data_IF_284608857592
#
_entry.id   IF_284608857592
#
_cell.length_a   1.000
_cell.length_b   1.000
_cell.length_c   1.000
_cell.angle_alpha   90.00
_cell.angle_beta   90.00
_cell.angle_gamma   90.00
#
_symmetry.space_group_name_H-M   'P 1'
#
loop_
_entity.id
_entity.type
_entity.pdbx_description
1 polymer ?
#
# COMPACT_ATOMS: atom_id res chain seq x y z
N UNK A 1 -105.62 -14.39 22.04
CA UNK A 1 -104.91 -16.04 21.96
C UNK A 1 -104.16 -15.89 20.80
N UNK A 2 -102.73 -16.18 20.86
CA UNK A 2 -101.93 -16.57 22.07
C UNK A 2 -100.74 -15.80 22.66
N UNK A 3 -99.94 -16.23 22.73
CA UNK A 3 -98.72 -15.42 23.18
C UNK A 3 -97.24 -15.83 22.49
N UNK A 4 -95.99 -15.17 22.00
CA UNK A 4 -94.64 -15.24 22.98
C UNK A 4 -94.05 -14.09 22.61
N UNK A 5 -93.37 -14.23 24.50
CA UNK A 5 -91.76 -13.08 24.26
C UNK A 5 -90.86 -13.24 23.34
N UNK A 6 -89.90 -12.24 22.76
CA UNK A 6 -88.74 -12.40 23.58
C UNK A 6 -87.79 -11.02 23.28
N UNK A 7 -87.06 -10.89 24.51
CA UNK A 7 -86.19 -9.83 24.20
C UNK A 7 -85.37 -8.48 23.30
N UNK A 8 -85.39 -7.07 23.27
CA UNK A 8 -85.03 -6.67 24.89
C UNK A 8 -82.78 -7.29 24.11
N UNK A 9 -82.52 -6.15 24.15
CA UNK A 9 -82.29 -4.35 23.85
C UNK A 9 -81.12 -4.02 23.04
N UNK A 10 -80.58 -2.76 22.76
CA UNK A 10 -80.74 -1.30 23.70
C UNK A 10 -80.18 -0.35 22.62
N UNK A 11 -79.99 0.93 22.76
CA UNK A 11 -79.70 2.16 22.45
C UNK A 11 -79.26 2.46 21.26
N UNK A 12 -80.03 2.98 20.41
CA UNK A 12 -79.98 4.35 19.45
C UNK A 12 -79.40 5.40 20.31
N UNK A 13 -78.49 6.19 20.39
CA UNK A 13 -78.23 7.27 20.17
C UNK A 13 -77.90 8.75 19.26
N UNK A 14 -78.04 9.59 19.42
CA UNK A 14 -77.78 10.96 19.53
C UNK A 14 -76.25 11.18 19.37
N UNK A 15 -75.52 12.20 18.76
CA UNK A 15 -76.31 13.54 17.94
C UNK A 15 -75.64 14.54 17.18
N UNK A 16 -76.08 15.37 16.64
CA UNK A 16 -75.78 16.48 15.56
C UNK A 16 -74.74 16.44 14.93
N UNK A 17 -74.80 17.90 14.06
CA UNK A 17 -74.12 18.23 13.17
C UNK A 17 -72.84 18.08 12.27
N UNK A 18 -72.87 17.93 11.36
CA UNK A 18 -71.69 18.54 10.15
C UNK A 18 -71.76 19.45 10.06
N UNK A 19 -70.52 20.17 10.39
CA UNK A 19 -69.91 22.06 9.84
C UNK A 19 -68.30 21.82 9.47
N UNK A 20 -68.10 21.87 8.25
CA UNK A 20 -66.90 21.99 7.20
C UNK A 20 -66.38 23.02 7.74
N UNK A 21 -64.92 22.92 8.51
CA UNK A 21 -63.93 23.71 8.13
C UNK A 21 -62.43 23.22 7.93
N UNK A 22 -62.12 23.83 6.89
CA UNK A 22 -60.66 23.47 6.06
C UNK A 22 -59.58 23.71 7.09
N UNK A 23 -59.38 22.71 7.77
CA UNK A 23 -57.66 22.46 8.37
C UNK A 23 -56.18 22.18 7.08
N UNK A 24 -55.95 23.38 6.90
CA UNK A 24 -54.78 22.86 5.91
C UNK A 24 -53.48 21.96 6.36
N UNK A 25 -53.58 21.12 5.87
CA UNK A 25 -52.73 20.17 6.34
C UNK A 25 -51.55 20.32 5.83
N UNK A 26 -50.52 20.82 6.29
CA UNK A 26 -49.41 21.44 6.02
C UNK A 26 -48.31 20.52 6.62
N UNK A 27 -48.10 19.45 5.51
CA UNK A 27 -47.32 18.03 5.46
C UNK A 27 -46.16 19.01 5.38
N UNK A 28 -44.98 19.37 6.52
CA UNK A 28 -43.93 19.28 6.26
C UNK A 28 -43.04 18.00 6.60
N UNK A 29 -42.82 17.67 5.05
CA UNK A 29 -41.64 17.10 4.26
C UNK A 29 -40.63 17.38 5.05
N UNK A 30 -40.32 16.65 5.88
CA UNK A 30 -38.60 16.82 6.68
C UNK A 30 -37.89 15.99 5.48
N UNK A 31 -37.05 16.43 4.89
CA UNK A 31 -36.14 16.33 3.69
C UNK A 31 -34.99 16.04 4.48
N UNK A 32 -34.82 14.47 5.42
CA UNK A 32 -34.07 14.13 5.89
C UNK A 32 -32.61 13.90 4.53
N UNK A 33 -31.73 15.42 4.24
CA UNK A 33 -30.56 15.09 3.84
C UNK A 33 -30.21 14.20 4.45
N UNK A 34 -29.78 13.38 4.08
CA UNK A 34 -28.76 11.87 4.58
C UNK A 34 -27.30 12.40 4.05
N UNK A 35 -26.67 13.41 4.58
CA UNK A 35 -25.32 13.51 4.58
C UNK A 35 -24.65 12.35 4.84
N UNK A 36 -24.33 11.60 3.78
CA UNK A 36 -23.25 10.04 3.64
C UNK A 36 -22.29 10.50 4.11
N UNK A 37 -21.92 10.74 5.56
CA UNK A 37 -20.70 11.14 6.18
C UNK A 37 -19.52 10.49 5.58
N UNK A 38 -18.90 10.31 4.56
CA UNK A 38 -17.56 10.72 4.22
C UNK A 38 -17.01 10.05 5.20
N UNK A 39 -16.14 8.86 4.83
CA UNK A 39 -15.24 8.22 6.33
C UNK A 39 -14.03 9.38 6.11
N UNK A 40 -13.81 9.26 7.34
CA UNK A 40 -12.96 10.69 7.39
C UNK A 40 -11.69 9.63 7.17
N UNK A 41 -10.47 10.58 6.54
CA UNK A 41 -9.11 10.25 5.34
C UNK A 41 -8.10 9.58 6.89
N UNK A 42 -7.62 8.18 6.32
CA UNK A 42 -6.99 7.40 6.83
C UNK A 42 -5.80 7.08 6.32
N UNK A 43 -4.66 7.11 6.97
CA UNK A 43 -3.44 5.80 6.68
C UNK A 43 -3.50 4.97 7.39
N UNK A 44 -3.23 3.74 6.41
CA UNK A 44 -3.12 2.34 6.97
C UNK A 44 -1.61 1.73 6.82
N UNK A 45 -0.97 1.76 8.00
CA UNK A 45 0.34 1.21 8.46
C UNK A 45 0.97 -0.03 8.16
N UNK A 46 1.65 -1.12 7.81
CA UNK A 46 1.75 -2.26 8.20
C UNK A 46 3.19 -1.95 9.50
N UNK A 47 3.06 -2.81 10.17
CA UNK A 47 3.88 -2.84 11.35
C UNK A 47 4.20 -4.53 11.42
N UNK A 48 5.59 -4.33 11.38
CA UNK A 48 6.19 -6.29 11.03
C UNK A 48 6.07 -6.43 12.77
N UNK A 49 5.64 -6.16 13.99
CA UNK A 49 5.33 -6.36 15.29
C UNK A 49 3.84 -6.03 16.05
N UNK A 50 2.94 -5.40 15.11
CA UNK A 50 1.78 -4.89 15.68
C UNK A 50 0.90 -5.22 14.75
N UNK A 51 0.86 -5.78 13.45
CA UNK A 51 0.07 -5.38 12.50
C UNK A 51 -0.24 -4.61 11.50
N UNK A 52 -1.08 -3.76 11.32
CA UNK A 52 -1.99 -2.68 10.66
C UNK A 52 -2.19 -1.33 11.86
N UNK A 53 -1.00 -0.39 11.96
CA UNK A 53 -1.83 0.77 12.53
C UNK A 53 -2.43 1.81 11.53
N UNK A 54 -3.83 2.51 12.15
CA UNK A 54 -4.59 3.32 11.39
C UNK A 54 -4.55 4.66 11.88
N UNK A 55 -4.04 5.70 11.17
CA UNK A 55 -3.87 6.91 11.16
C UNK A 55 -5.38 7.57 10.80
N UNK A 56 -5.31 8.43 11.37
CA UNK A 56 -6.71 9.75 11.20
C UNK A 56 -5.62 11.06 10.68
N UNK A 57 -6.04 11.21 9.44
CA UNK A 57 -5.08 12.55 8.73
C UNK A 57 -5.71 13.67 8.75
N UNK A 58 -6.71 14.17 9.75
CA UNK A 58 -6.93 15.00 10.22
C UNK A 58 -6.41 15.47 11.34
N UNK A 59 -6.72 14.41 12.31
CA UNK A 59 -6.01 14.55 13.97
C UNK A 59 -4.05 14.15 13.85
N UNK A 60 -3.98 13.60 12.13
CA UNK A 60 -2.50 12.87 12.69
C UNK A 60 -2.23 11.82 13.43
N UNK A 61 -2.90 11.31 14.08
CA UNK A 61 -3.03 10.41 15.34
C UNK A 61 -3.13 8.96 14.70
N UNK A 62 -2.33 8.47 15.16
CA UNK A 62 -2.84 6.52 15.48
C UNK A 62 -3.78 6.31 16.50
N UNK A 63 -5.19 5.91 15.86
CA UNK A 63 -6.34 5.69 16.39
C UNK A 63 -6.82 4.24 17.08
N UNK A 64 -6.17 3.27 16.37
CA UNK A 64 -6.19 1.95 16.25
C UNK A 64 -5.60 0.95 15.37
N UNK A 65 -5.06 -0.09 16.07
CA UNK A 65 -4.33 -0.86 15.37
C UNK A 65 -4.91 -2.36 15.18
N UNK A 66 -5.34 -2.65 14.21
CA UNK A 66 -5.69 -3.97 13.41
C UNK A 66 -5.08 -5.38 13.25
N UNK A 67 -4.93 -6.32 13.80
CA UNK A 67 -4.47 -7.44 14.32
C UNK A 67 -4.52 -8.60 12.99
N UNK A 68 -3.25 -8.85 12.76
CA UNK A 68 -3.17 -9.72 11.39
C UNK A 68 -2.97 -10.87 11.65
N UNK A 69 -2.84 -11.41 13.23
CA UNK A 69 -2.71 -12.77 14.09
C UNK A 69 -1.38 -12.82 13.97
N UNK A 70 -0.61 -12.27 12.99
CA UNK A 70 1.18 -13.12 13.68
C UNK A 70 2.38 -12.00 12.75
N UNK A 71 3.50 -11.99 13.71
CA UNK A 71 4.36 -11.04 13.55
C UNK A 71 5.02 -11.30 11.50
N UNK A 72 5.69 -10.40 11.23
CA UNK A 72 5.73 -10.14 9.13
C UNK A 72 4.67 -9.65 8.63
N UNK A 73 3.94 -8.97 9.17
CA UNK A 73 2.77 -7.99 7.44
C UNK A 73 4.24 -7.10 7.04
N UNK A 74 3.89 -6.73 5.93
CA UNK A 74 4.60 -6.33 5.16
C UNK A 74 4.21 -5.40 3.95
N UNK A 75 3.83 -6.03 3.09
CA UNK A 75 3.30 -5.36 1.57
C UNK A 75 2.01 -4.78 2.04
N UNK A 76 1.41 -4.26 1.68
CA UNK A 76 -0.22 -3.33 1.71
C UNK A 76 -1.22 -2.74 0.77
N UNK A 77 -1.70 -2.62 0.25
CA UNK A 77 -2.68 -2.06 -0.75
C UNK A 77 -4.07 -2.59 -0.72
N UNK A 78 -4.78 -1.24 -1.05
CA UNK A 78 -6.25 -1.14 -0.75
C UNK A 78 -6.78 -1.31 -2.01
N UNK A 79 -8.62 -1.85 -1.59
CA UNK A 79 -9.04 -1.87 -2.84
C UNK A 79 -10.08 -0.59 -3.58
N UNK A 80 -10.01 0.09 -4.85
CA UNK A 80 -11.07 1.26 -4.83
C UNK A 80 -11.59 1.87 -3.96
N UNK A 81 -12.55 1.20 -3.20
CA UNK A 81 -13.45 1.57 -2.93
C UNK A 81 -13.22 1.97 -1.03
N UNK A 82 -11.61 1.32 -0.74
CA UNK A 82 -11.59 1.21 0.45
C UNK A 82 -11.54 0.63 1.92
N UNK A 83 -12.97 -0.23 1.06
CA UNK A 83 -13.70 -0.84 2.05
C UNK A 83 -12.63 -2.02 2.64
N UNK A 84 -11.59 -2.65 1.51
CA UNK A 84 -10.55 -4.10 2.35
C UNK A 84 -9.20 -3.55 1.68
N UNK A 85 -8.91 -4.07 3.16
CA UNK A 85 -6.94 -3.46 3.09
C UNK A 85 -6.74 -5.13 2.78
N UNK A 86 -5.33 -4.92 1.62
CA UNK A 86 -4.75 -6.27 1.40
C UNK A 86 -3.33 -6.43 1.96
N UNK A 87 -3.03 -7.30 2.69
CA UNK A 87 -1.87 -7.32 3.44
C UNK A 87 -0.86 -9.18 3.21
N UNK A 88 0.12 -8.46 3.05
CA UNK A 88 1.29 -9.89 2.72
C UNK A 88 1.95 -10.04 3.89
N UNK A 89 1.65 -11.33 4.73
CA UNK A 89 2.16 -11.76 5.92
C UNK A 89 3.20 -12.74 5.36
N UNK A 90 4.49 -11.97 5.84
CA UNK A 90 6.11 -12.84 5.72
C UNK A 90 5.95 -13.92 5.81
N UNK A 91 5.60 -14.04 7.69
CA UNK A 91 5.88 -15.38 8.33
C UNK A 91 4.60 -16.63 8.01
N UNK A 92 3.65 -15.95 8.02
CA UNK A 92 2.64 -17.01 7.43
C UNK A 92 2.11 -17.54 6.34
N UNK A 93 2.75 -16.51 5.26
CA UNK A 93 2.91 -16.85 3.73
C UNK A 93 1.20 -17.01 3.25
N UNK A 94 0.54 -15.41 3.55
CA UNK A 94 -0.28 -15.57 2.89
C UNK A 94 -0.95 -14.39 2.91
N UNK A 95 -1.75 -13.73 2.15
CA UNK A 95 -2.59 -12.32 1.51
C UNK A 95 -3.50 -12.53 2.93
N UNK A 96 -3.95 -11.34 3.47
CA UNK A 96 -5.05 -11.17 4.57
C UNK A 96 -5.81 -10.26 3.93
N UNK A 97 -6.82 -10.20 3.73
CA UNK A 97 -8.19 -9.45 3.30
C UNK A 97 -8.69 -8.73 4.63
N UNK A 98 -8.43 -7.57 5.31
CA UNK A 98 -8.86 -6.87 6.37
C UNK A 98 -10.13 -6.04 5.72
N UNK A 99 -11.38 -6.25 6.03
CA UNK A 99 -12.62 -5.06 5.96
C UNK A 99 -12.31 -3.97 7.10
N UNK A 100 -12.25 -2.92 6.81
CA UNK A 100 -11.47 -1.47 7.12
C UNK A 100 -12.28 -1.18 7.96
N UNK A 101 -13.79 -1.21 8.05
CA UNK A 101 -14.61 -0.59 9.27
C UNK A 101 -14.27 -1.45 10.14
N UNK A 102 -14.46 -2.89 10.31
CA UNK A 102 -14.51 -3.42 11.23
C UNK A 102 -13.18 -3.88 12.11
N UNK A 103 -11.97 -3.78 11.17
CA UNK A 103 -10.03 -4.39 11.52
C UNK A 103 -10.14 -5.73 11.40
N UNK A 104 -11.05 -6.34 10.60
CA UNK A 104 -11.53 -8.12 10.85
C UNK A 104 -10.48 -8.58 9.65
N UNK A 105 -9.73 -9.36 9.77
CA UNK A 105 -9.76 -10.10 8.80
C UNK A 105 -10.54 -11.24 8.32
N UNK A 106 -11.40 -10.90 7.10
CA UNK A 106 -12.10 -11.12 6.42
C UNK A 106 -12.01 -12.35 5.59
N UNK A 107 -11.23 -12.68 4.87
CA UNK A 107 -10.52 -13.52 4.32
C UNK A 107 -8.94 -13.29 4.33
N UNK A 108 -8.44 -15.06 4.21
CA UNK A 108 -6.74 -14.96 3.99
C UNK A 108 -6.74 -16.20 2.63
N UNK A 109 -5.43 -15.82 2.03
CA UNK A 109 -5.50 -16.27 0.44
C UNK A 109 -3.50 -16.79 0.51
N UNK A 110 -3.42 -18.08 0.79
CA UNK A 110 -2.48 -18.50 0.35
C UNK A 110 -1.58 -18.30 -0.65
N UNK A 111 -0.59 -18.11 -0.71
CA UNK A 111 0.89 -17.49 -1.33
C UNK A 111 2.05 -18.50 -1.59
N UNK A 112 2.72 -18.15 -0.50
CA UNK A 112 4.06 -18.99 -0.56
C UNK A 112 4.96 -18.49 0.49
N UNK A 113 6.02 -19.01 0.08
CA UNK A 113 6.75 -18.61 1.57
C UNK A 113 7.05 -16.78 1.19
N UNK A 114 7.74 -16.35 2.39
CA UNK A 114 7.98 -14.68 2.35
C UNK A 114 7.22 -13.68 1.10
N UNK A 115 5.87 -13.50 1.49
CA UNK A 115 5.45 -12.89 0.42
C UNK A 115 6.06 -11.39 1.17
N UNK A 116 6.39 -10.13 0.13
CA UNK A 116 6.69 -9.12 0.25
C UNK A 116 6.15 -8.29 0.85
N UNK A 117 5.62 -7.70 -1.16
CA UNK A 117 4.58 -6.59 -1.67
C UNK A 117 3.58 -7.11 -2.32
N UNK A 118 2.83 -6.25 -2.23
CA UNK A 118 1.28 -6.39 -2.65
C UNK A 118 0.91 -4.65 -3.50
N UNK A 119 0.24 -5.13 -4.77
CA UNK A 119 -0.49 -3.91 -5.75
C UNK A 119 -1.59 -4.11 -5.75
N UNK A 120 -2.73 -3.74 -5.52
CA UNK A 120 -4.32 -4.07 -6.13
C UNK A 120 -3.80 -3.29 -7.64
N UNK A 121 -4.48 -3.59 -8.84
CA UNK A 121 -4.73 -2.92 -10.27
C UNK A 121 -5.67 -3.72 -10.93
N UNK A 122 -6.83 -3.10 -11.36
CA UNK A 122 -8.17 -3.92 -12.27
C UNK A 122 -8.70 -4.55 -11.76
N UNK A 123 -9.13 -4.95 -10.39
CA UNK A 123 -9.89 -5.61 -9.86
C UNK A 123 -9.00 -7.09 -9.07
N UNK A 124 -7.55 -7.01 -9.41
CA UNK A 124 -6.77 -8.20 -9.11
C UNK A 124 -5.44 -7.69 -8.20
N UNK A 125 -5.42 -8.86 -7.09
CA UNK A 125 -4.34 -7.89 -6.49
C UNK A 125 -2.66 -8.86 -6.94
N UNK A 126 -1.73 -8.29 -6.76
CA UNK A 126 -0.03 -9.01 -7.16
C UNK A 126 0.23 -8.69 -5.93
N UNK A 127 0.76 -9.81 -5.71
CA UNK A 127 1.81 -10.30 -4.42
C UNK A 127 3.35 -10.75 -4.81
N UNK A 128 4.89 -10.35 -4.54
CA UNK A 128 5.95 -10.57 -4.97
C UNK A 128 5.64 -11.49 -3.38
N UNK A 129 6.65 -12.91 -3.85
CA UNK A 129 6.97 -13.84 -2.92
C UNK A 129 8.11 -14.41 -3.05
N UNK A 130 8.85 -15.37 -2.34
CA UNK A 130 10.40 -15.47 -2.43
C UNK A 130 10.60 -17.23 -2.07
N UNK A 131 10.27 -18.34 -2.66
CA UNK A 131 10.05 -19.54 -2.28
C UNK A 131 11.89 -19.93 -1.90
N UNK A 132 12.57 -19.34 -2.31
CA UNK A 132 14.23 -19.82 -2.22
C UNK A 132 14.70 -19.08 -1.29
N UNK A 133 14.35 -17.63 -0.68
CA UNK A 133 14.86 -17.52 0.45
C UNK A 133 14.59 -18.22 1.57
N UNK A 134 15.97 -17.39 2.39
CA UNK A 134 15.86 -17.97 3.56
C UNK A 134 16.58 -17.18 4.74
N UNK A 135 16.26 -15.85 4.56
CA UNK A 135 16.61 -14.38 5.91
C UNK A 135 16.05 -13.45 5.27
N UNK A 136 17.33 -12.13 5.79
CA UNK A 136 17.05 -10.74 5.76
C UNK A 136 17.98 -10.35 4.30
N UNK A 137 18.22 -9.02 3.77
CA UNK A 137 18.99 -8.44 3.04
C UNK A 137 20.66 -8.62 3.04
N UNK A 138 21.03 -9.14 1.91
CA UNK A 138 22.21 -8.99 2.12
C UNK A 138 23.42 -8.19 3.20
N UNK A 139 24.42 -8.19 3.61
CA UNK A 139 25.12 -7.01 4.64
C UNK A 139 26.09 -6.37 3.43
N UNK A 140 25.80 -4.98 2.91
CA UNK A 140 26.19 -4.43 2.27
C UNK A 140 27.94 -4.72 2.56
N UNK A 141 28.80 -4.73 1.18
CA UNK A 141 30.44 -4.59 0.97
C UNK A 141 31.14 -5.63 1.94
N UNK A 142 30.34 -6.66 2.89
CA UNK A 142 30.71 -8.22 3.52
C UNK A 142 30.69 -7.55 4.74
N UNK A 143 30.70 -5.99 5.49
CA UNK A 143 30.15 -6.03 6.69
C UNK A 143 29.11 -5.73 7.48
N UNK A 144 28.97 -6.70 8.81
CA UNK A 144 27.44 -6.69 9.30
C UNK A 144 26.82 -5.70 9.44
N UNK A 145 25.28 -5.28 8.70
CA UNK A 145 24.81 -3.75 8.46
C UNK A 145 24.72 -3.08 9.99
N UNK A 146 24.59 -1.91 10.12
CA UNK A 146 25.52 -1.43 11.43
C UNK A 146 23.95 -1.32 12.02
N UNK A 147 22.47 -1.69 11.18
CA UNK A 147 20.91 -0.87 11.18
C UNK A 147 20.50 -2.61 12.02
N UNK A 148 21.39 -3.39 12.31
CA UNK A 148 20.78 -5.18 12.87
C UNK A 148 21.04 -5.19 13.91
N UNK A 149 20.10 -6.11 15.38
CA UNK A 149 21.18 -6.57 16.32
C UNK A 149 22.16 -7.63 15.94
N UNK A 150 23.23 -7.60 16.65
CA UNK A 150 24.01 -8.95 16.28
C UNK A 150 23.71 -10.18 15.92
N UNK A 151 24.22 -10.64 14.94
CA UNK A 151 23.41 -11.87 14.32
C UNK A 151 24.28 -12.91 15.38
N UNK A 152 23.63 -12.93 16.34
CA UNK A 152 23.55 -14.17 17.04
C UNK A 152 23.59 -16.15 16.02
N UNK A 153 24.80 -16.21 16.52
CA UNK A 153 24.95 -17.97 15.65
C UNK A 153 24.79 -17.63 14.26
N UNK A 154 25.11 -16.55 13.47
CA UNK A 154 25.90 -16.83 12.06
C UNK A 154 27.37 -17.82 12.20
N UNK A 155 26.74 -19.18 11.57
CA UNK A 155 27.83 -20.05 11.44
C UNK A 155 28.69 -19.65 10.20
N UNK A 156 29.78 -19.45 10.00
CA UNK A 156 30.62 -19.96 8.43
C UNK A 156 30.99 -20.75 8.03
N UNK A 157 31.07 -20.56 6.78
CA UNK A 157 30.84 -21.96 5.97
C UNK A 157 29.34 -22.56 5.85
N UNK A 158 28.38 -22.69 5.23
CA UNK A 158 27.59 -23.13 4.73
C UNK A 158 27.50 -23.12 3.03
N UNK A 159 27.73 -23.92 2.20
CA UNK A 159 28.00 -23.97 0.86
C UNK A 159 27.27 -22.68 0.35
N UNK A 160 27.67 -21.92 -0.38
CA UNK A 160 27.43 -21.00 -1.72
C UNK A 160 27.14 -22.26 -2.98
N UNK A 161 25.63 -22.54 -2.76
CA UNK A 161 24.95 -22.80 -3.86
C UNK A 161 23.51 -22.46 -4.06
N UNK A 162 23.73 -20.92 -3.92
CA UNK A 162 22.59 -19.78 -5.07
C UNK A 162 22.33 -20.37 -5.56
N UNK A 163 22.69 -20.83 -6.65
CA UNK A 163 22.46 -21.10 -8.08
C UNK A 163 20.94 -22.29 -7.92
N UNK A 164 20.99 -23.03 -6.98
CA UNK A 164 19.96 -24.07 -7.08
C UNK A 164 18.87 -23.05 -6.54
N UNK A 165 18.88 -22.14 -6.03
CA UNK A 165 17.25 -21.38 -5.53
C UNK A 165 16.35 -21.50 -6.02
N UNK A 166 14.78 -21.60 -5.59
CA UNK A 166 13.75 -21.19 -6.36
C UNK A 166 13.59 -20.07 -6.76
N UNK A 167 12.87 -19.69 -8.19
CA UNK A 167 13.07 -17.90 -8.16
C UNK A 167 11.90 -17.42 -7.46
N UNK A 168 11.85 -15.82 -7.08
CA UNK A 168 10.22 -15.41 -6.65
C UNK A 168 9.51 -15.36 -7.55
N UNK A 169 8.11 -15.12 -7.39
CA UNK A 169 6.88 -15.10 -8.24
C UNK A 169 6.17 -13.92 -7.88
N UNK A 170 5.34 -13.61 -8.49
CA UNK A 170 4.05 -12.80 -8.36
C UNK A 170 2.81 -13.87 -8.77
N UNK A 171 2.41 -13.84 -7.67
CA UNK A 171 1.28 -14.38 -7.44
C UNK A 171 0.31 -13.15 -7.63
N UNK A 172 -0.81 -14.21 -8.89
CA UNK A 172 -2.29 -13.04 -9.27
C UNK A 172 -3.56 -14.01 -8.86
N UNK A 173 -4.16 -12.20 -7.65
CA UNK A 173 -5.14 -12.79 -7.09
C UNK A 173 -6.20 -12.63 -7.42
N UNK A 174 -7.34 -13.11 -7.89
CA UNK A 174 -8.94 -12.64 -8.51
C UNK A 174 -9.16 -11.78 -7.07
N UNK A 175 -9.90 -10.51 -6.83
CA UNK A 175 -10.40 -10.18 -5.41
C UNK A 175 -12.07 -10.07 -6.03
N UNK A 176 -12.27 -11.07 -6.61
CA UNK A 176 -14.09 -11.60 -6.51
C UNK A 176 -14.32 -12.98 -6.14
N UNK A 177 -13.07 -13.91 -6.28
CA UNK A 177 -13.29 -15.07 -6.17
C UNK A 177 -12.15 -16.03 -4.54
N UNK A 178 -10.83 -14.81 -4.63
CA UNK A 178 -10.25 -14.68 -3.28
C UNK A 178 -9.18 -15.86 -3.73
N UNK A 179 -8.94 -15.97 -4.71
CA UNK A 179 -7.83 -17.19 -5.48
C UNK A 179 -7.11 -16.97 -6.20
N UNK A 180 -5.87 -17.59 -6.28
CA UNK A 180 -4.81 -17.47 -7.19
C UNK A 180 -4.55 -17.91 -7.89
N UNK A 181 -5.01 -17.07 -9.33
CA UNK A 181 -5.51 -17.78 -10.60
C UNK A 181 -4.22 -17.80 -11.34
N UNK A 182 -3.03 -17.44 -10.53
CA UNK A 182 -1.77 -17.69 -11.34
C UNK A 182 -0.38 -17.08 -10.62
N UNK A 183 0.86 -17.94 -10.85
CA UNK A 183 2.08 -17.73 -10.19
C UNK A 183 2.45 -17.32 -11.55
N UNK A 184 3.30 -16.31 -11.63
CA UNK A 184 4.22 -15.90 -12.37
C UNK A 184 6.06 -16.20 -12.30
N UNK A 185 6.61 -16.57 -12.39
CA UNK A 185 8.04 -17.06 -12.12
C UNK A 185 8.79 -15.40 -12.49
N UNK A 186 9.94 -14.97 -11.70
CA UNK A 186 10.78 -13.71 -12.09
C UNK A 186 11.85 -14.00 -11.64
N UNK A 187 12.61 -12.70 -11.36
CA UNK A 187 14.10 -12.95 -10.95
C UNK A 187 14.23 -13.29 -9.44
N UNK A 188 15.18 -13.46 -8.45
CA UNK A 188 15.46 -13.47 -7.21
C UNK A 188 15.29 -12.20 -6.45
N UNK A 189 14.97 -12.10 -4.71
CA UNK A 189 14.77 -11.23 -4.20
C UNK A 189 13.72 -9.82 -5.04
N UNK A 190 12.46 -10.21 -5.37
CA UNK A 190 11.09 -9.76 -5.81
C UNK A 190 10.71 -8.31 -4.66
N UNK A 191 11.48 -7.00 -5.45
CA UNK A 191 10.11 -5.89 -4.34
C UNK A 191 9.18 -5.11 -5.09
N UNK A 192 9.02 -3.99 -5.97
CA UNK A 192 8.33 -3.37 -6.55
C UNK A 192 7.73 -3.81 -8.03
N UNK A 193 6.52 -3.35 -7.63
CA UNK A 193 5.73 -3.78 -9.03
C UNK A 193 4.53 -2.62 -9.65
N UNK A 194 4.99 -2.05 -10.58
CA UNK A 194 4.56 -1.33 -11.00
C UNK A 194 3.99 -1.54 -12.60
N UNK A 195 2.79 -0.79 -13.01
CA UNK A 195 2.33 -0.86 -14.45
C UNK A 195 2.51 -0.30 -15.65
N UNK A 196 2.27 0.01 -16.59
CA UNK A 196 2.18 0.63 -17.77
C UNK A 196 0.61 1.37 -18.24
N UNK A 197 1.03 2.41 -18.30
CA UNK A 197 -0.51 3.79 -18.22
C UNK A 197 -1.84 3.01 -19.33
N UNK A 198 -1.34 1.94 -20.27
CA UNK A 198 -2.45 0.99 -20.44
C UNK A 198 -3.25 -0.09 -19.83
N UNK A 199 -2.35 -0.26 -18.76
CA UNK A 199 -2.57 -1.50 -18.22
C UNK A 199 -2.51 -2.99 -18.49
N UNK A 200 -1.29 -2.96 -19.63
CA UNK A 200 -1.63 -3.86 -20.80
C UNK A 200 0.19 -4.76 -20.02
N UNK A 201 1.23 -4.22 -19.86
CA UNK A 201 2.64 -4.29 -19.11
C UNK A 201 2.70 -4.26 -17.03
N UNK A 202 3.27 -5.34 -16.76
CA UNK A 202 3.28 -5.60 -15.13
C UNK A 202 4.94 -5.26 -15.37
N UNK A 203 5.61 -4.35 -14.37
CA UNK A 203 7.20 -4.22 -14.20
C UNK A 203 7.17 -4.35 -13.08
N UNK A 204 8.71 -5.71 -12.70
CA UNK A 204 9.08 -5.68 -11.26
C UNK A 204 10.32 -5.74 -11.23
N UNK A 205 10.66 -5.34 -10.37
CA UNK A 205 12.15 -5.61 -9.63
C UNK A 205 12.60 -6.48 -8.94
N UNK A 206 13.81 -7.52 -9.30
CA UNK A 206 14.18 -8.33 -8.70
C UNK A 206 15.52 -7.87 -8.58
N UNK A 207 16.08 -7.75 -6.82
CA UNK A 207 17.00 -7.14 -6.32
C UNK A 207 18.30 -8.09 -6.64
N UNK A 208 18.26 -9.30 -6.51
CA UNK A 208 19.96 -10.05 -6.66
C UNK A 208 19.90 -10.25 -7.52
N UNK A 209 19.17 -10.06 -9.32
CA UNK A 209 19.41 -10.21 -10.40
C UNK A 209 19.72 -9.16 -10.95
N UNK A 210 19.80 -7.73 -10.18
CA UNK A 210 20.11 -6.78 -10.89
C UNK A 210 19.46 -6.20 -11.93
N UNK A 211 17.73 -6.63 -12.23
CA UNK A 211 17.01 -6.09 -13.69
C UNK A 211 16.02 -5.74 -13.10
N UNK A 212 14.90 -5.27 -14.31
CA UNK A 212 13.25 -5.62 -13.91
C UNK A 212 12.94 -6.57 -14.90
N UNK A 213 12.14 -6.90 -14.48
CA UNK A 213 11.36 -8.01 -15.45
C UNK A 213 9.69 -7.20 -15.54
N UNK A 214 9.48 -7.53 -17.05
CA UNK A 214 8.00 -7.28 -17.42
C UNK A 214 7.16 -8.35 -18.20
N UNK A 215 6.16 -7.95 -17.58
CA UNK A 215 5.25 -9.33 -18.09
C UNK A 215 3.86 -8.78 -18.94
N UNK A 216 2.93 -9.57 -19.59
CA UNK A 216 1.88 -9.29 -19.69
C UNK A 216 1.14 -9.46 -18.64
N UNK A 217 0.41 -8.38 -17.93
CA UNK A 217 -0.25 -8.05 -16.64
C UNK A 217 -1.00 -9.52 -16.40
N UNK A 218 -2.04 -9.80 -17.06
CA UNK A 218 -3.44 -10.54 -17.16
C UNK A 218 -2.67 -12.35 -17.43
N UNK A 219 -1.84 -12.20 -17.89
CA UNK A 219 -1.11 -13.77 -18.33
C UNK A 219 0.20 -14.36 -17.79
N UNK A 220 0.63 -13.52 -17.33
CA UNK A 220 2.35 -13.38 -16.53
C UNK A 220 2.84 -13.96 -17.59
N UNK A 221 2.84 -13.78 -19.15
CA UNK A 221 3.72 -14.21 -20.26
C UNK A 221 5.01 -13.19 -20.59
N UNK A 222 5.80 -13.14 -20.30
CA UNK A 222 7.45 -12.26 -20.49
C UNK A 222 6.96 -11.85 -21.53
N UNK A 223 7.22 -10.01 -21.71
CA UNK A 223 7.97 -8.90 -22.42
C UNK A 223 9.13 -9.06 -22.62
N UNK A 224 9.81 -8.78 -21.85
CA UNK A 224 11.08 -8.52 -21.78
C UNK A 224 12.04 -8.25 -20.41
N UNK A 225 13.83 -8.38 -20.25
CA UNK A 225 14.25 -8.09 -18.68
C UNK A 225 14.97 -6.64 -19.35
N UNK A 226 15.08 -6.02 -18.28
CA UNK A 226 15.85 -4.56 -18.45
C UNK A 226 17.33 -5.28 -17.68
N UNK A 227 18.64 -5.31 -17.93
CA UNK A 227 19.48 -5.81 -17.25
C UNK A 227 19.75 -3.92 -16.94
N UNK A 228 20.43 -3.94 -15.47
CA UNK A 228 20.90 -2.43 -14.96
C UNK A 228 21.88 -2.54 -14.38
N UNK A 229 22.56 -1.62 -13.59
CA UNK A 229 24.34 -1.57 -13.41
C UNK A 229 24.43 -3.04 -12.58
N UNK A 230 25.52 -3.40 -12.28
CA UNK A 230 25.67 -5.00 -11.55
C UNK A 230 26.00 -4.26 -9.98
N UNK A 231 25.14 -4.83 -8.98
CA UNK A 231 25.46 -4.42 -7.64
C UNK A 231 24.50 -3.28 -7.62
N UNK A 232 23.95 -3.15 -8.29
CA UNK A 232 22.46 -1.91 -8.63
C UNK A 232 21.52 -1.79 -7.12
N UNK A 233 21.01 -3.99 -7.35
CA UNK A 233 20.14 -3.78 -6.46
C UNK A 233 18.51 -2.82 -6.21
N UNK A 234 17.60 -3.27 -7.10
CA UNK A 234 16.58 -2.60 -7.69
C UNK A 234 15.65 -2.54 -6.27
N UNK A 235 15.44 -2.03 -6.00
CA UNK A 235 14.01 -1.76 -5.17
C UNK A 235 12.51 -1.03 -5.63
N UNK A 236 12.40 0.35 -5.29
CA UNK A 236 11.07 0.90 -5.74
C UNK A 236 11.46 1.39 -7.10
N UNK A 237 10.19 1.27 -7.80
CA UNK A 237 9.50 1.34 -8.96
C UNK A 237 8.54 2.14 -9.36
N UNK A 238 8.75 3.38 -10.13
CA UNK A 238 7.95 4.32 -10.34
C UNK A 238 7.55 4.35 -11.73
N UNK A 239 6.12 4.32 -12.31
CA UNK A 239 6.00 5.27 -13.30
C UNK A 239 5.57 7.11 -13.30
N UNK A 240 5.75 7.78 -14.67
CA UNK A 240 5.90 9.19 -14.67
C UNK A 240 4.12 9.18 -14.50
N UNK A 241 3.74 10.42 -14.21
CA UNK A 241 2.30 10.79 -14.03
C UNK A 241 2.09 11.27 -15.68
N UNK A 242 2.72 11.20 -16.72
CA UNK A 242 2.37 11.44 -17.97
C UNK A 242 2.93 10.09 -18.89
N UNK A 243 3.22 9.34 -18.21
CA UNK A 243 3.76 7.65 -18.63
C UNK A 243 4.52 7.56 -19.80
N UNK A 244 5.70 8.45 -19.39
CA UNK A 244 6.77 8.39 -20.24
C UNK A 244 8.14 7.48 -19.79
N UNK A 245 8.17 8.09 -18.59
CA UNK A 245 9.72 7.01 -17.92
C UNK A 245 9.50 6.53 -16.46
N UNK A 246 9.49 5.33 -16.49
CA UNK A 246 9.86 4.59 -14.91
C UNK A 246 11.05 4.94 -14.15
N UNK A 247 11.02 5.52 -13.44
CA UNK A 247 11.92 5.48 -11.92
C UNK A 247 12.14 4.42 -10.86
N UNK A 248 13.50 3.94 -11.43
CA UNK A 248 13.63 2.64 -10.79
C UNK A 248 14.85 2.86 -9.12
N UNK A 249 14.74 2.98 -8.37
CA UNK A 249 15.90 2.87 -7.64
C UNK A 249 17.03 2.00 -7.23
N UNK A 250 18.10 1.77 -7.22
CA UNK A 250 19.21 0.88 -6.52
C UNK A 250 19.99 1.54 -5.63
N UNK A 251 19.53 0.29 -4.13
CA UNK A 251 19.96 0.66 -2.97
C UNK A 251 21.54 0.29 -2.80
N UNK A 252 21.84 -0.51 -3.52
CA UNK A 252 23.53 -0.65 -2.77
C UNK A 252 24.42 0.30 -3.93
N UNK A 253 24.16 1.08 -4.86
CA UNK A 253 24.39 1.90 -5.75
C UNK A 253 24.54 3.57 -5.83
N UNK A 254 23.29 3.70 -4.45
CA UNK A 254 23.16 4.67 -4.28
C UNK A 254 22.75 6.01 -5.12
N UNK A 255 21.64 5.56 -6.35
CA UNK A 255 21.27 5.96 -7.50
C UNK A 255 19.98 5.26 -7.77
N UNK A 256 19.38 6.37 -8.69
CA UNK A 256 18.02 5.73 -9.42
C UNK A 256 18.48 5.51 -10.86
N UNK A 257 17.70 5.40 -12.00
CA UNK A 257 17.47 4.92 -13.12
C UNK A 257 16.11 5.32 -13.69
N UNK A 258 16.61 6.15 -15.10
CA UNK A 258 15.42 6.60 -15.61
C UNK A 258 15.20 5.42 -17.03
N UNK A 259 14.04 4.90 -17.07
CA UNK A 259 13.87 3.80 -18.02
C UNK A 259 12.56 4.35 -19.20
N UNK A 260 13.08 4.68 -20.11
CA UNK A 260 11.53 5.21 -21.23
C UNK A 260 10.82 3.90 -21.56
N UNK A 261 9.53 4.30 -20.93
CA UNK A 261 8.35 3.28 -21.17
C UNK A 261 8.21 2.53 -22.17
N UNK A 262 8.60 3.18 -23.64
CA UNK A 262 8.13 2.46 -24.88
C UNK A 262 9.16 1.40 -25.04
N UNK A 263 10.43 1.75 -24.84
CA UNK A 263 11.71 1.42 -25.24
C UNK A 263 12.09 0.38 -24.40
N UNK A 264 12.27 0.59 -23.12
CA UNK A 264 12.15 -0.09 -21.96
C UNK A 264 14.39 -0.33 -21.86
N UNK A 265 14.86 1.16 -22.08
CA UNK A 265 16.05 1.62 -22.72
C UNK A 265 16.23 2.37 -21.26
N UNK A 266 17.32 2.44 -20.48
CA UNK A 266 18.44 3.63 -19.24
C UNK A 266 18.42 4.50 -20.25
N UNK A 267 17.65 5.70 -20.15
CA UNK A 267 18.26 7.13 -20.59
C UNK A 267 18.55 7.97 -19.81
N UNK A 268 18.49 7.86 -18.45
CA UNK A 268 19.53 8.80 -17.44
C UNK A 268 19.54 8.10 -16.10
N UNK A 269 21.00 8.09 -15.43
CA UNK A 269 21.14 7.43 -14.43
C UNK A 269 21.52 8.79 -13.35
N UNK A 270 20.98 9.15 -12.26
CA UNK A 270 21.07 9.77 -11.13
C UNK A 270 21.48 9.37 -9.77
N UNK A 271 22.24 10.03 -9.12
CA UNK A 271 22.76 10.50 -7.90
C UNK A 271 21.72 10.21 -6.48
N UNK A 272 21.54 9.36 -5.82
CA UNK A 272 20.92 9.65 -4.62
C UNK A 272 22.04 9.56 -3.16
N UNK A 273 21.35 9.84 -2.35
CA UNK A 273 22.17 9.00 -0.73
C UNK A 273 21.86 7.84 -0.59
N UNK A 274 22.58 7.37 0.47
CA UNK A 274 22.49 6.12 0.68
C UNK A 274 21.10 5.15 0.70
N UNK A 275 21.25 3.98 0.11
CA UNK A 275 20.42 2.69 0.15
C UNK A 275 18.53 3.74 0.19
N UNK A 276 18.60 4.13 -1.28
CA UNK A 276 17.38 4.63 -1.78
C UNK A 276 16.17 3.11 -1.98
N UNK A 277 14.99 3.12 -1.31
CA UNK A 277 14.22 2.53 -1.44
C UNK A 277 13.25 2.87 -2.31
N UNK A 278 11.72 2.97 -1.07
CA UNK A 278 10.79 3.95 -2.28
C UNK A 278 10.55 5.23 -2.78
N UNK A 279 10.24 4.73 -3.74
CA UNK A 279 10.23 6.38 -5.41
C UNK A 279 8.63 6.61 -5.59
N UNK A 280 8.11 7.71 -5.03
CA UNK A 280 6.96 7.98 -6.06
C UNK A 280 7.25 9.70 -6.77
N UNK A 281 6.75 9.97 -7.33
CA UNK A 281 6.38 11.50 -7.79
C UNK A 281 4.75 12.11 -6.17
N UNK A 282 5.19 13.31 -6.53
CA UNK A 282 4.32 13.84 -6.03
C UNK A 282 2.49 14.30 -6.78
N UNK A 283 1.39 14.49 -6.56
CA UNK A 283 -0.31 14.67 -7.08
C UNK A 283 0.31 15.57 -8.19
N UNK A 284 1.10 16.60 -8.20
CA UNK A 284 1.45 17.39 -8.88
C UNK A 284 2.34 16.99 -10.43
N UNK A 285 2.65 16.17 -10.13
CA UNK A 285 3.74 15.77 -10.97
C UNK A 285 5.27 16.27 -11.26
N UNK A 286 5.27 17.43 -10.05
CA UNK A 286 6.32 18.38 -10.11
C UNK A 286 7.67 18.10 -9.63
N UNK A 287 7.31 17.12 -8.72
CA UNK A 287 8.70 16.35 -7.74
C UNK A 287 8.45 14.80 -7.56
N UNK A 288 9.82 14.60 -7.59
CA UNK A 288 10.19 13.05 -7.28
C UNK A 288 10.44 13.04 -5.95
N UNK A 289 10.24 12.06 -4.87
CA UNK A 289 10.31 11.93 -3.70
C UNK A 289 11.24 10.64 -3.89
N UNK A 290 12.40 10.02 -2.88
CA UNK A 290 13.25 8.94 -2.72
C UNK A 290 13.42 8.75 -1.31
N UNK A 291 13.18 7.91 -0.70
CA UNK A 291 13.33 7.36 0.78
C UNK A 291 15.02 6.69 0.35
N UNK A 292 15.84 8.03 0.90
CA UNK A 292 17.20 7.27 1.22
C UNK A 292 17.47 6.80 2.57
N UNK A 293 17.07 5.47 2.89
CA UNK A 293 16.70 5.02 3.84
C UNK A 293 17.91 4.68 5.24
N UNK A 294 18.95 4.06 4.71
CA UNK A 294 20.32 4.22 5.44
C UNK A 294 21.26 6.07 5.46
N UNK A 295 20.49 6.69 4.87
CA UNK A 295 21.42 8.05 5.07
C UNK A 295 19.71 8.78 6.01
N UNK A 296 18.71 8.24 6.07
CA UNK A 296 17.86 8.51 7.10
C UNK A 296 17.54 10.49 6.52
N UNK A 297 17.25 9.89 5.05
CA UNK A 297 16.97 11.10 4.63
C UNK A 297 15.15 10.99 3.58
N UNK A 298 14.48 11.60 3.31
CA UNK A 298 13.73 11.79 2.16
C UNK A 298 14.07 12.98 1.37
N UNK A 299 14.97 12.95 -0.22
CA UNK A 299 15.60 13.40 -0.53
C UNK A 299 14.35 14.00 -1.97
N UNK A 300 14.22 15.04 -2.49
CA UNK A 300 13.18 15.58 -3.60
C UNK A 300 14.30 15.86 -4.48
N UNK A 301 13.44 15.57 -5.41
CA UNK A 301 14.26 16.35 -6.90
C UNK A 301 13.14 16.78 -7.88
N UNK A 302 13.21 17.26 -8.84
CA UNK A 302 12.19 17.81 -10.03
C UNK A 302 12.24 16.70 -11.06
N UNK A 303 10.71 16.46 -11.02
CA UNK A 303 9.77 15.72 -11.75
C UNK A 303 9.84 15.53 -13.24
N UNK A 304 11.04 16.15 -13.72
CA UNK A 304 10.73 16.45 -14.84
C UNK A 304 12.25 16.16 -15.45
N UNK A 305 13.23 17.02 -14.72
CA UNK A 305 14.73 17.43 -15.13
C UNK A 305 15.50 16.41 -14.44
N UNK A 306 14.72 15.48 -13.02
CA UNK A 306 15.93 14.50 -12.11
C UNK A 306 16.53 15.50 -11.45
N UNK A 307 17.17 16.81 -11.43
CA UNK A 307 18.24 17.34 -10.44
C UNK A 307 17.47 17.52 -8.99
N UNK A 308 18.57 17.48 -7.98
CA UNK A 308 17.94 17.75 -6.84
C UNK A 308 17.29 18.65 -6.45
N UNK A 309 16.60 18.78 -5.77
CA UNK A 309 15.78 20.12 -5.05
C UNK A 309 16.01 20.24 -3.16
N UNK A 310 16.04 19.22 -2.63
CA UNK A 310 16.03 19.41 -1.27
C UNK A 310 16.21 17.96 -0.84
N UNK A 311 16.76 18.13 0.55
CA UNK A 311 17.16 16.61 1.59
C UNK A 311 16.07 16.70 2.38
N UNK A 312 15.23 15.82 3.41
CA UNK A 312 14.40 15.83 4.40
C UNK A 312 15.22 14.87 5.53
N UNK A 313 15.21 15.59 6.72
CA UNK A 313 15.54 14.68 7.76
C UNK A 313 14.36 13.75 8.19
N UNK A 314 14.54 12.49 8.32
CA UNK A 314 13.42 11.51 8.70
C UNK A 314 14.35 10.65 9.52
N UNK A 315 13.26 9.25 10.28
CA UNK A 315 14.33 8.28 10.87
C UNK A 315 15.01 7.66 10.40
N UNK A 316 14.98 6.26 11.25
CA UNK A 316 15.88 5.07 10.76
C UNK A 316 15.04 3.97 9.92
N UNK A 317 15.33 3.61 8.66
CA UNK A 317 14.98 2.61 7.77
C UNK A 317 13.90 3.55 7.26
N UNK A 318 13.71 4.26 6.83
CA UNK A 318 12.37 4.79 6.23
C UNK A 318 12.28 4.00 4.91
N UNK A 319 11.10 3.40 4.88
CA UNK A 319 10.93 2.76 2.88
C UNK A 319 10.36 3.04 2.43
N UNK A 320 8.89 3.31 2.94
CA UNK A 320 7.76 3.32 2.28
C UNK A 320 7.17 4.82 2.69
N UNK A 321 6.61 5.49 1.82
CA UNK A 321 5.79 6.94 1.81
C UNK A 321 4.40 6.52 1.22
N UNK A 322 3.63 7.53 1.74
CA UNK A 322 2.35 7.92 0.89
C UNK A 322 1.70 9.38 1.07
N UNK A 323 1.74 10.28 0.17
CA UNK A 323 0.81 11.43 0.48
C UNK A 323 -0.55 11.31 1.26
N UNK A 324 -0.75 12.78 1.75
CA UNK A 324 -2.15 12.76 1.96
C UNK A 324 -3.13 13.26 0.93
N UNK A 325 -4.33 12.35 0.82
CA UNK A 325 -5.23 12.67 -0.46
C UNK A 325 -5.74 13.57 -0.87
N UNK A 326 -5.23 15.31 0.15
CA UNK A 326 -5.08 16.75 0.19
C UNK A 326 -3.88 16.92 -1.04
N UNK A 327 -3.19 15.72 -0.83
CA UNK A 327 -1.94 16.31 -1.30
C UNK A 327 -0.60 16.96 -0.08
N UNK A 328 -0.93 17.55 0.43
CA UNK A 328 -0.73 18.60 1.07
C UNK A 328 0.63 18.07 1.97
N UNK A 329 0.48 16.63 3.00
CA UNK A 329 1.31 16.00 3.95
C UNK A 329 2.11 15.05 3.16
N UNK A 330 3.30 14.56 3.23
CA UNK A 330 4.09 13.34 2.97
C UNK A 330 4.23 12.36 4.42
N UNK A 331 3.28 11.11 4.14
CA UNK A 331 3.72 10.55 6.06
C UNK A 331 4.52 9.11 5.31
N UNK A 332 6.27 8.64 6.59
CA UNK A 332 6.67 8.50 5.98
C UNK A 332 6.94 6.89 7.33
N UNK A 333 6.34 5.61 6.63
CA UNK A 333 7.08 4.47 7.55
C UNK A 333 8.46 4.61 7.72
N UNK A 334 9.00 4.59 9.03
CA UNK A 334 10.32 4.30 9.80
C UNK A 334 10.65 3.16 10.37
N UNK A 335 11.07 2.37 9.58
CA UNK A 335 10.88 0.78 10.76
C UNK A 335 12.14 0.37 11.73
N UNK A 336 13.15 1.64 12.27
CA UNK A 336 14.33 1.44 12.98
C UNK A 336 13.96 2.47 14.16
N UNK A 337 12.93 3.50 13.36
CA UNK A 337 12.11 4.60 14.77
C UNK A 337 10.35 4.35 14.77
N UNK A 338 10.35 2.84 15.01
CA UNK A 338 8.68 2.62 15.24
C UNK A 338 7.70 3.65 14.73
N UNK A 339 8.00 4.09 13.90
CA UNK A 339 6.75 5.03 13.84
C UNK A 339 6.66 5.95 12.27
N UNK A 340 5.76 6.49 11.87
CA UNK A 340 5.62 6.98 10.55
C UNK A 340 6.23 8.75 11.06
N UNK A 341 6.96 8.94 10.12
CA UNK A 341 6.96 10.84 10.02
C UNK A 341 6.14 11.30 9.42
N UNK A 342 5.71 12.64 9.50
CA UNK A 342 4.97 13.15 9.15
C UNK A 342 5.54 14.92 8.66
N UNK A 343 5.20 14.87 7.03
CA UNK A 343 6.12 15.83 6.66
C UNK A 343 5.26 17.07 5.87
N UNK A 344 5.06 17.74 5.97
CA UNK A 344 4.61 19.22 4.97
C UNK A 344 4.79 19.22 3.45
N UNK A 345 4.48 18.76 2.50
CA UNK A 345 4.71 18.54 1.32
C UNK A 345 5.14 19.57 0.32
N UNK A 346 5.00 20.71 0.69
CA UNK A 346 5.62 21.72 0.14
C UNK A 346 6.66 22.45 0.85
N UNK A 347 6.89 22.74 1.48
CA UNK A 347 8.05 23.11 2.46
C UNK A 347 8.94 22.10 3.12
N UNK A 348 8.27 21.32 3.18
CA UNK A 348 9.58 19.98 3.56
C UNK A 348 9.76 19.69 4.87
N UNK A 349 9.18 20.74 5.90
CA UNK A 349 9.32 20.43 7.30
C UNK A 349 8.40 19.25 7.66
N UNK A 350 9.32 18.96 8.52
CA UNK A 350 8.89 17.97 9.80
C UNK A 350 7.52 18.79 10.26
N UNK A 351 6.31 17.78 10.21
CA UNK A 351 5.40 18.43 11.53
C UNK A 351 4.72 17.63 12.47
N UNK A 352 5.40 15.91 12.46
CA UNK A 352 4.59 15.35 13.29
C UNK A 352 5.81 13.46 13.29
N UNK A 353 5.94 13.44 14.62
CA UNK A 353 6.21 11.53 14.54
C UNK A 353 5.29 10.94 15.22
N UNK A 354 4.68 9.90 14.33
CA UNK A 354 3.37 9.17 15.20
C UNK A 354 3.87 7.53 15.56
N UNK A 355 4.24 7.75 16.62
CA UNK A 355 4.96 6.24 17.17
C UNK A 355 4.12 5.18 17.31
N UNK A 356 4.33 4.11 18.25
CA UNK A 356 3.94 2.90 18.25
C UNK A 356 3.42 1.78 17.44
N UNK A 357 4.30 1.89 16.20
CA UNK A 357 4.54 1.61 15.36
C UNK A 357 5.71 0.60 15.02
N UNK A 358 5.72 -0.56 16.05
CA UNK A 358 7.32 -1.47 15.81
C UNK A 358 7.48 -1.65 14.52
N UNK A 359 8.93 -1.32 14.17
CA UNK A 359 8.99 -1.89 12.30
C UNK A 359 8.04 -1.37 11.36
N UNK A 360 7.39 -0.54 11.56
CA UNK A 360 6.66 0.10 10.48
C UNK A 360 7.34 -0.42 9.54
N UNK A 361 6.38 -0.78 7.88
CA UNK A 361 7.18 -1.00 6.98
C UNK A 361 6.40 -0.30 5.58
N UNK A 362 5.46 -0.59 5.83
CA UNK A 362 4.56 0.05 4.21
C UNK A 362 3.03 0.82 4.78
N UNK A 363 3.18 1.56 3.95
CA UNK A 363 1.99 2.69 4.28
C UNK A 363 0.90 3.33 2.89
N UNK A 364 -0.29 3.25 3.02
CA UNK A 364 -1.14 3.48 1.95
C UNK A 364 -2.34 4.35 2.75
N UNK A 365 -3.17 5.04 1.98
CA UNK A 365 -4.12 6.15 2.54
C UNK A 365 -5.02 5.96 1.78
N UNK A 366 -6.82 6.17 2.37
CA UNK A 366 -8.10 5.93 1.67
C UNK A 366 -8.85 7.68 2.26
N UNK A 367 -9.31 8.28 1.19
CA UNK A 367 -9.31 7.91 -0.69
C UNK A 367 -7.99 7.72 -1.05
N UNK A 368 -7.75 7.17 -1.71
CA UNK A 368 -6.60 7.13 -2.66
C UNK A 368 -5.43 8.33 -2.51
N UNK A 369 -3.95 8.17 -2.55
CA UNK A 369 -3.23 9.13 -2.97
C UNK A 369 -2.30 8.47 -3.29
N UNK A 370 -1.06 9.27 -4.09
CA UNK A 370 0.21 9.09 -4.35
C UNK A 370 1.05 8.24 -3.53
N UNK A 371 2.01 7.12 -3.72
CA UNK A 371 2.79 6.87 -2.82
C UNK A 371 4.00 5.85 -3.08
N UNK A 372 4.79 5.46 -2.43
CA UNK A 372 5.71 4.62 -2.63
C UNK A 372 5.13 2.80 -2.80
N UNK A 373 4.20 2.29 -2.57
CA UNK A 373 3.44 1.52 -2.71
C UNK A 373 2.45 1.67 -3.73
N UNK A 374 1.57 2.43 -3.11
CA UNK A 374 0.30 2.57 -4.55
C UNK A 374 0.40 3.16 -5.20
N UNK A 375 -0.12 3.49 -6.92
CA UNK A 375 -0.44 4.05 -7.73
C UNK A 375 -2.55 4.58 -8.12
N UNK A 376 -2.86 5.48 -8.64
CA UNK A 376 -3.99 5.33 -8.95
C UNK A 376 -3.72 4.86 -10.77
#
# INVERSE_FOLDING_TARGET
MPETRFRITTRGRSLALAVTTLATAATAIALAVSTAYAAAPMAYVTSEKAGVGVIDLEQMTLTRTFPVGADGPRGLSLNTDGTRLLVANKNTGDLAVIDTASGQVVQRVKIGKNPEYVRVHNGYAYITYEPGEEGGPPAANGKPSADGPPAANAKPGADDDDANKPPAQIAIVDMKTWRVIRSVTSGHETEGIEFSRDGNAMLVTNEGDDTVSIYHVRTGAPLRTVKLAAGGRPRGIRLSPDGKDYVVTLESLSKFVVIDARTYQVVKTVDTKLGPYGVAFGPDGKRLFVAAARDRTVQVFDGRSYEHVADVPVGQRCWHFSFTPDGAKLLVACGRSDAVYVLDAQSYQPIKQIGELPLAWGIVTYPHSDGSIESH
#
